data_IF_463591711249
#
_entry.id   IF_463591711249
#
_cell.length_a   1.000
_cell.length_b   1.000
_cell.length_c   1.000
_cell.angle_alpha   90.00
_cell.angle_beta   90.00
_cell.angle_gamma   90.00
#
_symmetry.space_group_name_H-M   'P 1'
#
loop_
_entity.id
_entity.type
_entity.pdbx_description
1 polymer ?
#
# COMPACT_ATOMS: atom_id res chain seq x y z
N UNK A 1 43.09 -14.59 44.07
CA UNK A 1 44.04 -13.23 44.07
C UNK A 1 45.25 -13.22 45.31
N UNK A 2 44.79 -14.39 45.89
CA UNK A 2 46.20 -14.78 47.28
C UNK A 2 47.54 -15.42 46.50
N UNK A 3 47.54 -16.08 45.67
CA UNK A 3 48.76 -16.60 44.84
C UNK A 3 49.26 -15.20 44.36
N UNK A 4 48.78 -14.47 43.43
CA UNK A 4 49.52 -13.37 42.71
C UNK A 4 50.41 -12.30 43.35
N UNK A 5 50.02 -12.32 44.84
CA UNK A 5 50.15 -11.22 46.18
C UNK A 5 51.45 -12.09 46.81
N UNK A 6 51.27 -13.59 46.76
CA UNK A 6 52.36 -14.42 46.88
C UNK A 6 53.76 -14.00 46.31
N UNK A 7 53.19 -14.28 45.21
CA UNK A 7 53.95 -14.02 43.62
C UNK A 7 54.95 -12.95 43.77
N UNK A 8 54.23 -12.21 43.51
CA UNK A 8 54.71 -10.49 43.57
C UNK A 8 55.88 -10.44 44.95
N UNK A 9 55.19 -10.85 46.26
CA UNK A 9 56.25 -10.05 47.44
C UNK A 9 57.55 -11.28 47.65
N UNK A 10 57.46 -12.34 46.58
CA UNK A 10 58.82 -13.54 47.24
C UNK A 10 60.31 -12.68 45.95
N UNK A 11 59.55 -12.47 44.45
CA UNK A 11 60.22 -11.48 43.78
C UNK A 11 60.95 -10.47 44.27
N UNK A 12 60.03 -9.56 45.47
CA UNK A 12 60.24 -8.56 46.41
C UNK A 12 61.83 -8.69 46.78
N UNK A 13 61.18 -10.03 47.94
CA UNK A 13 62.48 -10.34 48.67
C UNK A 13 63.69 -10.76 48.22
N UNK A 14 63.88 -11.31 47.06
CA UNK A 14 64.97 -11.16 46.21
C UNK A 14 66.34 -10.63 45.84
N UNK A 15 65.06 -9.41 45.41
CA UNK A 15 65.60 -8.19 45.00
C UNK A 15 66.66 -7.30 45.88
N UNK A 16 66.51 -7.70 47.28
CA UNK A 16 67.06 -7.14 48.38
C UNK A 16 68.55 -7.48 48.50
N UNK A 17 68.97 -8.49 48.07
CA UNK A 17 70.78 -9.16 48.30
C UNK A 17 71.67 -8.62 47.34
N UNK A 18 71.73 -7.31 46.93
CA UNK A 18 73.02 -6.73 45.85
C UNK A 18 73.79 -6.24 46.94
N UNK A 19 74.97 -6.91 47.77
CA UNK A 19 76.15 -6.16 48.03
C UNK A 19 76.89 -6.29 46.46
N UNK A 20 76.50 -5.48 46.30
CA UNK A 20 77.95 -4.67 44.81
C UNK A 20 79.03 -4.58 45.07
N UNK A 21 78.98 -6.45 44.66
CA UNK A 21 80.69 -6.81 44.45
C UNK A 21 80.71 -6.45 42.57
N UNK A 22 81.85 -5.58 41.77
CA UNK A 22 82.20 -4.99 41.10
C UNK A 22 82.92 -6.45 40.28
N UNK A 23 82.76 -7.21 39.45
CA UNK A 23 83.78 -8.09 38.84
C UNK A 23 84.68 -6.76 37.68
N UNK A 24 85.73 -6.98 37.72
CA UNK A 24 86.76 -6.37 36.55
C UNK A 24 88.02 -7.24 36.24
N UNK A 25 87.45 -7.15 35.33
CA UNK A 25 89.26 -8.01 34.67
C UNK A 25 90.25 -7.44 33.68
N UNK A 26 91.22 -7.53 34.30
CA UNK A 26 92.58 -6.38 33.87
C UNK A 26 93.79 -7.52 33.65
N UNK A 27 94.14 -7.29 32.48
CA UNK A 27 95.38 -8.42 32.18
C UNK A 27 94.89 -10.16 32.39
N UNK A 28 93.94 -9.98 32.08
CA UNK A 28 93.59 -11.65 31.92
C UNK A 28 93.32 -12.26 33.62
N UNK A 29 92.93 -11.21 34.41
CA UNK A 29 93.07 -11.54 36.13
C UNK A 29 91.38 -11.32 36.13
N UNK A 30 90.43 -11.54 37.12
CA UNK A 30 89.19 -11.50 37.83
C UNK A 30 89.45 -10.46 39.07
N UNK A 31 88.99 -9.35 39.22
CA UNK A 31 88.73 -8.88 40.59
C UNK A 31 87.71 -8.31 40.85
N UNK A 32 87.87 -8.40 42.00
CA UNK A 32 86.31 -8.25 42.88
C UNK A 32 86.41 -7.12 43.46
N UNK A 33 85.80 -5.46 42.94
CA UNK A 33 85.85 -4.66 43.93
C UNK A 33 85.08 -4.07 44.86
N UNK A 34 85.11 -4.16 46.15
CA UNK A 34 84.33 -3.84 47.04
C UNK A 34 84.83 -2.99 48.03
N UNK A 35 83.96 -1.67 48.50
CA UNK A 35 84.11 -0.80 49.15
C UNK A 35 85.83 -0.39 49.78
N UNK A 36 86.16 -0.41 48.52
CA UNK A 36 87.75 0.10 48.11
C UNK A 36 88.79 -0.69 48.16
N UNK A 37 87.93 -1.83 48.42
CA UNK A 37 88.92 -2.72 48.24
C UNK A 37 89.41 -3.65 47.17
N UNK A 38 90.24 -4.59 46.65
CA UNK A 38 90.54 -5.22 45.46
C UNK A 38 90.95 -6.63 46.22
N UNK A 39 89.78 -7.23 45.97
CA UNK A 39 90.06 -9.37 46.40
C UNK A 39 90.17 -9.47 44.98
N UNK A 40 90.88 -11.03 45.01
CA UNK A 40 91.03 -11.79 44.00
C UNK A 40 90.89 -13.32 44.77
N UNK A 41 89.92 -14.06 44.24
CA UNK A 41 90.07 -15.50 45.02
C UNK A 41 89.31 -15.80 46.23
N UNK A 42 88.62 -14.10 46.86
CA UNK A 42 88.20 -13.82 48.46
C UNK A 42 89.88 -13.66 49.07
N UNK A 43 90.81 -12.76 48.36
CA UNK A 43 91.41 -12.43 49.41
C UNK A 43 92.11 -10.94 49.71
N UNK A 44 92.03 -10.27 50.10
CA UNK A 44 92.39 -8.68 50.29
C UNK A 44 93.84 -8.74 49.70
N UNK A 45 94.04 -8.17 48.08
CA UNK A 45 95.10 -8.43 47.96
C UNK A 45 95.18 -6.62 47.63
N UNK A 46 95.05 -5.35 48.15
CA UNK A 46 95.33 -4.22 48.12
C UNK A 46 96.39 -3.27 48.38
N UNK A 47 97.00 -3.91 49.15
CA UNK A 47 98.18 -3.54 49.98
C UNK A 47 99.27 -4.09 48.87
N UNK A 48 98.95 -5.05 47.92
CA UNK A 48 100.07 -6.10 47.17
C UNK A 48 100.10 -5.91 45.72
N UNK A 49 99.15 -4.83 45.02
CA UNK A 49 99.08 -4.38 44.13
C UNK A 49 100.11 -3.09 44.21
N UNK A 50 100.61 -2.24 42.83
CA UNK A 50 100.75 -0.95 42.66
C UNK A 50 100.29 0.16 42.84
N UNK A 51 100.26 1.32 42.96
CA UNK A 51 99.37 2.23 42.85
C UNK A 51 98.54 2.59 41.71
N UNK A 52 99.68 2.30 40.38
CA UNK A 52 99.20 2.34 39.00
C UNK A 52 97.73 1.08 39.01
N UNK A 53 98.32 0.38 39.03
CA UNK A 53 97.59 -1.14 38.98
C UNK A 53 96.15 -0.64 39.67
N UNK A 54 96.16 0.06 40.93
CA UNK A 54 95.02 -0.17 42.01
C UNK A 54 94.17 0.84 41.29
N UNK A 55 94.92 1.87 40.78
CA UNK A 55 93.88 3.36 39.90
C UNK A 55 93.16 2.76 38.58
N UNK A 56 94.11 1.88 37.70
CA UNK A 56 93.34 0.96 36.48
C UNK A 56 92.51 0.29 36.71
N UNK A 57 92.15 -0.47 38.17
CA UNK A 57 91.65 -1.49 38.72
C UNK A 57 90.07 -1.14 39.02
N UNK A 58 90.38 0.38 40.00
CA UNK A 58 89.33 1.18 40.69
C UNK A 58 88.50 2.13 39.57
N UNK A 59 89.42 2.58 38.49
CA UNK A 59 88.87 3.17 37.18
C UNK A 59 88.04 2.49 36.54
N UNK A 60 88.18 1.29 36.25
CA UNK A 60 87.31 0.21 35.57
C UNK A 60 86.40 -0.17 36.35
N UNK A 61 86.15 0.00 37.16
CA UNK A 61 85.38 -0.26 38.24
C UNK A 61 84.30 0.55 38.46
N UNK A 62 84.69 1.83 38.63
CA UNK A 62 83.32 3.12 38.23
C UNK A 62 83.03 3.49 36.86
N UNK A 63 84.13 2.90 35.99
CA UNK A 63 83.44 2.64 35.09
C UNK A 63 82.05 1.76 34.27
N UNK A 64 82.38 0.80 34.51
CA UNK A 64 81.53 0.00 34.96
C UNK A 64 80.19 -0.06 35.72
N UNK A 65 80.46 0.76 36.82
CA UNK A 65 79.63 1.05 37.64
C UNK A 65 78.52 1.97 36.98
N UNK A 66 79.12 3.39 36.96
CA UNK A 66 78.40 4.31 36.00
C UNK A 66 77.76 3.52 34.84
N UNK A 67 78.13 3.08 34.00
CA UNK A 67 78.10 2.22 33.15
C UNK A 67 76.73 1.21 33.40
N UNK A 68 76.88 0.67 34.31
CA UNK A 68 75.53 0.23 34.95
C UNK A 68 74.18 0.82 35.48
N UNK A 69 74.35 2.21 36.09
CA UNK A 69 73.46 3.26 36.75
C UNK A 69 72.87 3.67 35.58
N UNK A 70 73.34 4.03 34.16
CA UNK A 70 73.14 4.51 32.84
C UNK A 70 72.45 3.59 32.40
N UNK A 71 72.53 1.93 32.17
CA UNK A 71 71.73 1.08 31.70
C UNK A 71 70.46 1.01 32.67
N UNK A 72 70.45 1.28 33.67
CA UNK A 72 69.16 1.20 34.39
C UNK A 72 68.55 2.17 34.37
N UNK A 73 68.59 3.32 34.39
CA UNK A 73 68.08 4.23 34.23
C UNK A 73 67.36 4.33 32.44
N UNK A 74 68.17 3.68 31.52
CA UNK A 74 67.50 3.51 30.36
C UNK A 74 66.59 2.28 30.59
N UNK A 75 66.30 1.45 31.14
CA UNK A 75 65.89 0.51 31.28
C UNK A 75 64.46 1.15 32.12
N UNK A 76 64.60 1.68 33.30
CA UNK A 76 63.10 2.75 34.15
C UNK A 76 62.84 3.41 33.05
N UNK A 77 63.34 4.38 32.60
CA UNK A 77 62.66 5.09 31.18
C UNK A 77 61.85 4.49 30.03
N UNK A 78 62.63 3.60 29.77
CA UNK A 78 62.01 2.54 28.66
C UNK A 78 60.55 1.48 29.64
N UNK A 79 60.68 1.13 30.36
CA UNK A 79 59.65 0.43 31.18
C UNK A 79 58.40 1.89 31.09
N UNK A 80 58.47 2.69 31.62
CA UNK A 80 58.05 4.27 31.99
C UNK A 80 57.10 4.64 30.97
N UNK A 81 58.00 4.31 29.57
CA UNK A 81 57.68 4.93 28.47
C UNK A 81 56.34 3.39 27.96
N UNK A 82 56.53 2.09 27.92
CA UNK A 82 55.78 0.97 27.77
C UNK A 82 54.88 0.93 28.64
N UNK A 83 54.73 1.47 29.60
CA UNK A 83 53.49 2.00 30.39
C UNK A 83 52.19 3.12 30.21
N UNK A 84 53.14 3.83 29.51
CA UNK A 84 52.54 5.11 29.42
C UNK A 84 51.77 4.47 27.77
N UNK A 85 52.63 4.12 27.07
CA UNK A 85 52.13 3.26 25.64
C UNK A 85 50.47 2.57 26.28
N UNK A 86 51.24 1.53 27.24
CA UNK A 86 49.59 0.37 27.47
C UNK A 86 48.95 1.40 27.99
N UNK A 87 48.57 2.04 28.67
CA UNK A 87 47.17 3.05 29.30
C UNK A 87 46.57 4.08 28.07
N UNK A 88 47.67 4.56 27.38
CA UNK A 88 47.10 4.89 26.00
C UNK A 88 45.96 4.09 25.32
N UNK A 89 46.67 2.89 24.95
CA UNK A 89 46.30 1.80 24.50
C UNK A 89 45.00 1.79 24.84
N UNK A 90 44.95 1.18 26.59
CA UNK A 90 43.70 0.92 27.04
C UNK A 90 42.72 1.73 27.26
N UNK A 91 43.07 2.83 26.88
CA UNK A 91 42.13 4.39 27.14
C UNK A 91 41.17 4.37 25.75
N UNK A 92 42.34 4.21 24.56
CA UNK A 92 41.57 3.94 23.64
C UNK A 92 40.40 2.88 23.26
N UNK A 93 40.73 1.58 23.42
CA UNK A 93 39.99 0.51 23.16
C UNK A 93 38.81 1.16 24.86
N UNK A 94 38.94 1.80 25.44
CA UNK A 94 37.64 1.76 26.12
C UNK A 94 37.06 2.86 25.88
N UNK A 95 37.44 3.67 25.02
CA UNK A 95 36.67 4.83 24.61
C UNK A 95 36.21 4.33 23.12
N UNK A 96 36.41 2.70 22.37
CA UNK A 96 35.70 2.17 21.14
C UNK A 96 34.84 1.47 21.40
N UNK A 97 35.09 0.82 22.96
CA UNK A 97 33.99 -0.02 23.83
C UNK A 97 33.01 0.78 23.97
N UNK A 98 32.99 2.34 24.62
CA UNK A 98 31.59 3.14 24.85
C UNK A 98 30.77 3.49 23.28
N UNK A 99 31.89 3.95 22.72
CA UNK A 99 30.92 4.35 21.06
C UNK A 99 30.34 2.85 20.50
N UNK A 100 30.94 1.91 20.63
CA UNK A 100 30.06 0.57 20.24
C UNK A 100 28.78 0.30 21.16
N UNK A 101 28.53 0.49 22.47
CA UNK A 101 27.64 0.41 22.94
C UNK A 101 26.91 1.41 22.78
N UNK A 102 26.92 2.84 22.39
CA UNK A 102 26.18 4.11 22.60
C UNK A 102 25.36 3.44 20.59
N UNK A 103 26.79 2.90 19.71
CA UNK A 103 25.59 2.70 18.36
C UNK A 103 25.06 1.51 18.57
N UNK A 104 25.08 0.72 19.64
CA UNK A 104 23.82 -0.36 19.57
C UNK A 104 22.25 -0.19 20.23
N UNK A 105 22.70 1.03 21.35
CA UNK A 105 21.57 1.34 21.80
C UNK A 105 21.16 2.19 20.78
N UNK A 106 21.55 3.07 20.15
CA UNK A 106 20.96 3.74 19.20
C UNK A 106 20.18 2.98 17.99
N UNK A 107 20.90 1.67 17.61
CA UNK A 107 19.68 0.52 16.50
C UNK A 107 18.74 0.31 17.34
N UNK A 108 19.08 0.04 18.27
CA UNK A 108 17.67 -0.87 19.37
C UNK A 108 16.71 0.73 19.59
N UNK A 109 16.87 2.03 19.57
CA UNK A 109 15.93 2.57 19.33
C UNK A 109 15.65 3.20 17.68
N UNK A 110 16.37 2.72 16.89
CA UNK A 110 15.61 3.19 15.89
C UNK A 110 14.37 2.23 15.89
N UNK A 111 15.09 0.86 15.51
CA UNK A 111 14.43 -0.11 15.44
C UNK A 111 13.16 -0.45 16.21
N UNK A 112 12.73 -0.18 17.46
CA UNK A 112 11.82 0.01 18.23
C UNK A 112 11.12 1.13 17.57
N UNK A 113 11.24 2.56 17.61
CA UNK A 113 10.62 3.55 16.37
C UNK A 113 9.80 3.10 15.22
N UNK A 114 11.00 2.56 14.16
CA UNK A 114 10.35 1.50 13.08
C UNK A 114 8.86 0.64 13.41
N UNK A 115 9.61 0.00 14.56
CA UNK A 115 8.13 -1.28 15.10
C UNK A 115 7.08 -0.64 15.20
N UNK A 116 6.76 0.68 16.33
CA UNK A 116 6.00 0.80 16.61
C UNK A 116 5.13 1.81 15.54
N UNK A 117 5.78 2.33 14.52
CA UNK A 117 5.30 3.03 13.13
C UNK A 117 4.82 2.03 12.20
N UNK A 118 5.20 0.85 12.32
CA UNK A 118 4.87 -0.24 11.48
C UNK A 118 3.24 -0.82 12.48
N UNK A 119 3.31 -0.47 13.45
CA UNK A 119 2.18 -1.16 14.34
C UNK A 119 1.03 -0.54 13.70
N UNK A 120 0.94 1.07 13.83
CA UNK A 120 0.42 1.79 13.77
C UNK A 120 -0.28 2.00 12.79
N UNK A 121 0.65 2.21 11.31
CA UNK A 121 0.38 1.87 9.69
C UNK A 121 -0.46 0.44 9.71
N UNK A 122 0.00 -0.94 10.19
CA UNK A 122 -1.20 -1.88 10.26
C UNK A 122 -2.64 -1.60 10.98
N UNK A 123 -2.79 -1.17 11.82
CA UNK A 123 -4.25 -0.66 12.36
C UNK A 123 -4.90 -0.07 11.58
N UNK A 124 -3.85 1.29 10.80
CA UNK A 124 -4.78 2.08 10.11
C UNK A 124 -5.49 1.27 8.69
N UNK A 125 -4.74 0.77 7.82
CA UNK A 125 -4.92 -0.33 6.87
C UNK A 125 -5.93 -1.28 7.52
N UNK A 126 -5.88 -1.62 8.81
CA UNK A 126 -6.90 -2.83 8.99
C UNK A 126 -8.19 -1.90 9.23
N UNK A 127 -8.63 -1.00 9.76
CA UNK A 127 -9.76 0.34 10.03
C UNK A 127 -9.94 0.26 8.07
N UNK A 128 -8.98 0.69 7.52
CA UNK A 128 -9.57 0.71 6.40
C UNK A 128 -10.07 0.33 5.50
N UNK A 129 -9.47 -1.18 5.64
CA UNK A 129 -10.29 -2.71 4.65
C UNK A 129 -11.53 -2.49 5.49
N UNK A 130 -11.42 -2.83 6.63
CA UNK A 130 -13.08 -2.76 7.25
C UNK A 130 -13.95 -1.23 7.08
N UNK A 131 -13.66 -0.40 6.22
CA UNK A 131 -14.53 0.60 5.94
C UNK A 131 -14.78 0.14 4.11
N UNK A 132 -14.17 -0.38 3.54
CA UNK A 132 -14.26 -0.73 2.19
C UNK A 132 -14.98 -1.98 2.47
N UNK A 133 -14.97 -2.94 3.27
CA UNK A 133 -15.73 -3.67 3.18
C UNK A 133 -17.58 -3.60 3.54
N UNK A 134 -17.38 -2.44 4.42
CA UNK A 134 -18.82 -2.22 4.84
C UNK A 134 -19.47 -1.54 3.24
N UNK A 135 -19.02 -0.37 3.13
CA UNK A 135 -19.16 0.15 2.00
C UNK A 135 -19.93 -0.84 0.24
N UNK A 136 -18.69 -1.94 0.59
CA UNK A 136 -19.20 -2.98 -0.86
C UNK A 136 -20.93 -3.50 -0.35
N UNK A 137 -20.60 -4.13 1.05
CA UNK A 137 -21.90 -4.56 1.27
C UNK A 137 -22.88 -3.86 1.58
N UNK A 138 -22.93 -2.30 1.40
CA UNK A 138 -23.63 -1.33 1.32
C UNK A 138 -24.40 -1.41 -0.60
N UNK A 139 -23.39 -1.37 -1.24
CA UNK A 139 -23.79 -1.40 -2.91
C UNK A 139 -23.99 -2.40 -3.31
N UNK A 140 -23.66 -3.72 -2.75
CA UNK A 140 -24.74 -4.89 -3.33
C UNK A 140 -26.08 -4.92 -3.01
N UNK A 141 -26.64 -4.53 -1.78
CA UNK A 141 -27.71 -4.64 -1.27
C UNK A 141 -28.44 -3.26 -1.93
N UNK A 142 -27.56 -2.15 -2.10
CA UNK A 142 -28.81 -1.10 -3.36
C UNK A 142 -28.80 -1.52 -4.46
N UNK A 143 -27.57 -2.45 -5.14
CA UNK A 143 -27.57 -3.43 -6.44
C UNK A 143 -29.24 -4.56 -6.59
N UNK A 144 -28.98 -4.88 -5.34
CA UNK A 144 -30.50 -5.97 -5.85
C UNK A 144 -31.38 -5.17 -5.19
N UNK A 145 -31.15 -4.15 -5.08
CA UNK A 145 -32.97 -3.51 -4.83
C UNK A 145 -33.10 -2.86 -6.33
N UNK A 146 -32.26 -2.52 -6.84
CA UNK A 146 -32.21 -1.45 -8.35
C UNK A 146 -32.54 -3.12 -9.02
N UNK A 147 -32.06 -3.72 -9.30
CA UNK A 147 -32.36 -5.13 -10.16
C UNK A 147 -34.24 -5.77 -9.87
N UNK A 148 -34.42 -5.31 -8.61
CA UNK A 148 -35.50 -5.98 -8.39
C UNK A 148 -36.75 -4.77 -8.61
N UNK A 149 -36.73 -3.66 -8.96
CA UNK A 149 -37.36 -2.35 -9.39
C UNK A 149 -37.68 -2.28 -10.55
N UNK A 150 -36.34 -2.41 -11.43
CA UNK A 150 -36.05 -2.80 -12.74
C UNK A 150 -36.99 -4.59 -13.21
N UNK A 151 -36.97 -5.47 -12.54
CA UNK A 151 -37.80 -6.57 -13.07
C UNK A 151 -39.38 -6.14 -12.95
N UNK A 152 -39.80 -5.15 -12.00
CA UNK A 152 -41.26 -5.00 -11.56
C UNK A 152 -41.47 -3.82 -12.87
N UNK A 153 -40.82 -2.78 -13.32
CA UNK A 153 -40.73 -1.69 -14.61
C UNK A 153 -41.24 -2.71 -15.58
N UNK A 154 -40.14 -3.95 -15.87
CA UNK A 154 -39.85 -4.28 -17.19
C UNK A 154 -41.33 -5.38 -17.15
N UNK A 155 -42.38 -5.46 -16.03
CA UNK A 155 -43.55 -6.36 -16.17
C UNK A 155 -44.22 -5.49 -16.47
N UNK A 156 -44.48 -3.94 -16.32
CA UNK A 156 -45.64 -3.20 -16.03
C UNK A 156 -45.38 -2.66 -17.79
N UNK A 157 -44.16 -2.68 -18.16
CA UNK A 157 -44.06 -2.09 -19.99
C UNK A 157 -45.00 -3.31 -20.71
N UNK A 158 -44.83 -3.90 -20.33
CA UNK A 158 -44.89 -5.60 -20.89
C UNK A 158 -46.44 -5.92 -21.03
N UNK A 159 -47.15 -5.27 -19.80
CA UNK A 159 -48.56 -5.10 -19.62
C UNK A 159 -49.17 -4.08 -20.49
N UNK A 160 -48.52 -3.32 -20.12
CA UNK A 160 -49.15 -1.98 -21.00
C UNK A 160 -49.10 -1.88 -22.30
N UNK A 161 -47.50 -2.55 -22.84
CA UNK A 161 -47.63 -2.70 -24.00
C UNK A 161 -49.28 -3.74 -24.56
N UNK A 162 -48.69 -4.50 -24.42
CA UNK A 162 -49.74 -5.83 -24.35
C UNK A 162 -51.31 -5.21 -24.66
N UNK A 163 -51.58 -3.86 -23.96
CA UNK A 163 -53.19 -3.28 -23.66
C UNK A 163 -53.23 -2.45 -24.82
N UNK A 164 -52.17 -1.73 -25.54
CA UNK A 164 -51.74 -0.59 -26.11
C UNK A 164 -52.40 -1.65 -27.50
N UNK A 165 -51.67 -2.55 -28.08
CA UNK A 165 -51.98 -3.59 -29.07
C UNK A 165 -53.12 -4.10 -29.38
N UNK A 166 -53.99 -4.38 -27.58
CA UNK A 166 -55.47 -4.74 -27.74
C UNK A 166 -56.15 -3.50 -28.34
N UNK A 167 -55.58 -2.15 -27.62
CA UNK A 167 -56.66 -0.99 -27.84
C UNK A 167 -56.63 -0.83 -29.56
N UNK A 168 -55.21 -0.85 -30.00
CA UNK A 168 -54.75 -0.50 -31.35
C UNK A 168 -55.79 -1.29 -32.72
N UNK A 169 -56.13 -2.40 -31.80
CA UNK A 169 -56.93 -3.22 -32.92
C UNK A 169 -58.31 -3.40 -32.75
N UNK A 170 -58.78 -2.57 -31.43
CA UNK A 170 -60.13 -2.21 -31.67
C UNK A 170 -60.30 -1.31 -32.14
N UNK A 171 -59.83 0.15 -32.00
CA UNK A 171 -59.77 1.18 -32.91
C UNK A 171 -59.53 0.95 -34.61
N UNK A 172 -58.57 -0.25 -35.22
CA UNK A 172 -58.44 -0.16 -36.29
C UNK A 172 -59.85 -0.92 -37.21
N UNK A 173 -60.44 -1.66 -35.99
CA UNK A 173 -61.50 -2.37 -36.14
C UNK A 173 -62.96 -1.00 -36.60
N UNK A 174 -63.10 -0.47 -35.34
CA UNK A 174 -64.41 0.75 -35.12
C UNK A 174 -63.63 1.72 -36.63
N UNK A 175 -62.33 2.30 -37.18
CA UNK A 175 -62.13 3.19 -38.24
C UNK A 175 -62.83 2.30 -39.44
N UNK A 176 -62.38 1.05 -39.40
CA UNK A 176 -62.90 0.17 -40.41
C UNK A 176 -64.68 -0.01 -40.67
N UNK A 177 -65.09 -0.14 -39.09
CA UNK A 177 -66.40 0.21 -39.23
C UNK A 177 -67.21 1.36 -39.99
N UNK A 178 -66.44 2.69 -39.31
CA UNK A 178 -66.94 4.00 -39.75
C UNK A 178 -67.26 4.04 -40.88
N UNK A 179 -65.47 3.40 -41.85
CA UNK A 179 -65.48 3.38 -43.35
C UNK A 179 -66.92 3.37 -43.92
N UNK A 180 -67.21 1.47 -43.26
CA UNK A 180 -68.37 0.81 -44.62
C UNK A 180 -69.73 1.74 -43.83
N UNK A 181 -69.81 2.04 -42.61
CA UNK A 181 -70.89 2.57 -42.42
C UNK A 181 -71.17 4.15 -43.51
N UNK A 182 -70.04 4.98 -43.41
CA UNK A 182 -69.94 6.19 -44.40
C UNK A 182 -70.18 5.92 -46.08
N UNK A 183 -69.96 4.82 -46.35
CA UNK A 183 -70.10 4.34 -47.78
C UNK A 183 -71.51 4.32 -47.57
N UNK A 184 -72.08 3.31 -46.75
CA UNK A 184 -73.67 3.09 -46.77
C UNK A 184 -74.15 3.98 -46.82
N UNK A 185 -74.10 5.32 -46.48
CA UNK A 185 -74.65 6.73 -45.97
C UNK A 185 -74.82 7.30 -47.48
N UNK A 186 -73.59 7.63 -47.91
CA UNK A 186 -73.97 8.26 -48.92
C UNK A 186 -74.27 7.26 -50.06
N UNK A 187 -74.41 5.74 -50.02
CA UNK A 187 -75.38 5.39 -50.83
C UNK A 187 -76.78 5.54 -50.89
N UNK A 188 -77.15 5.30 -49.30
CA UNK A 188 -78.51 5.89 -49.18
C UNK A 188 -79.18 7.11 -49.51
N UNK A 189 -78.30 8.27 -49.39
CA UNK A 189 -78.17 9.57 -49.93
C UNK A 189 -78.65 9.31 -50.76
N UNK A 190 -77.98 8.77 -51.95
CA UNK A 190 -77.87 8.89 -53.78
C UNK A 190 -78.92 8.43 -53.61
N UNK A 191 -79.50 7.62 -53.51
CA UNK A 191 -80.89 6.57 -53.48
C UNK A 191 -82.26 7.98 -53.38
N UNK A 192 -81.94 8.35 -52.21
CA UNK A 192 -82.98 9.17 -51.86
C UNK A 192 -83.16 10.44 -52.57
N UNK A 193 -81.91 11.04 -52.79
CA UNK A 193 -82.38 12.42 -54.07
C UNK A 193 -82.48 11.93 -55.45
N UNK A 194 -82.19 9.97 -55.53
CA UNK A 194 -82.86 10.06 -57.13
C UNK A 194 -84.07 9.65 -56.65
N UNK A 195 -84.65 9.36 -55.88
CA UNK A 195 -86.33 9.16 -55.59
C UNK A 195 -87.39 10.10 -55.32
N UNK A 196 -86.29 11.12 -54.72
CA UNK A 196 -87.28 12.94 -54.74
C UNK A 196 -86.75 13.46 -55.92
N UNK A 197 -86.23 13.54 -56.75
CA UNK A 197 -85.79 14.24 -58.06
C UNK A 197 -86.95 13.20 -59.26
N UNK A 198 -87.19 12.15 -58.72
CA UNK A 198 -88.06 10.97 -60.16
C UNK A 198 -89.78 11.56 -59.36
N UNK A 199 -89.80 11.92 -57.96
CA UNK A 199 -91.44 12.25 -57.88
C UNK A 199 -91.48 13.32 -58.18
N UNK A 200 -90.60 14.72 -57.72
CA UNK A 200 -90.68 15.90 -58.26
C UNK A 200 -91.57 15.71 -59.65
N UNK A 201 -90.26 15.06 -60.50
CA UNK A 201 -91.08 15.06 -61.89
C UNK A 201 -92.25 14.26 -62.05
N UNK A 202 -92.64 13.22 -61.76
CA UNK A 202 -93.55 12.59 -61.64
C UNK A 202 -94.89 13.65 -60.84
N UNK A 203 -94.96 14.65 -59.98
CA UNK A 203 -95.69 15.46 -59.39
C UNK A 203 -95.94 16.23 -60.39
N UNK A 204 -94.70 16.86 -61.25
CA UNK A 204 -94.83 18.19 -62.05
C UNK A 204 -95.44 17.49 -63.76
N UNK A 205 -95.65 16.46 -63.66
CA UNK A 205 -96.07 15.84 -65.10
C UNK A 205 -97.50 15.44 -64.77
N UNK A 206 -98.17 15.16 -63.71
CA UNK A 206 -99.16 14.76 -63.20
C UNK A 206 -100.14 16.18 -63.58
N UNK A 207 -99.36 17.64 -62.08
CA UNK A 207 -99.86 18.65 -62.43
C UNK A 207 -100.31 19.39 -64.04
N UNK A 208 -99.27 19.27 -64.86
CA UNK A 208 -99.48 19.32 -66.00
C UNK A 208 -100.60 18.71 -66.98
N UNK A 209 -100.77 17.49 -66.79
CA UNK A 209 -102.04 16.70 -67.61
C UNK A 209 -101.14 15.97 -68.22
N UNK A 210 -100.32 15.52 -68.33
CA UNK A 210 -99.09 15.54 -69.44
C UNK A 210 -99.20 13.72 -69.34
N UNK A 211 -100.33 12.92 -68.32
CA UNK A 211 -100.12 11.63 -68.14
C UNK A 211 -100.85 11.04 -68.46
N UNK A 212 -101.06 9.56 -68.98
CA UNK A 212 -102.11 9.21 -69.87
C UNK A 212 -101.74 7.87 -68.51
N UNK A 213 -103.46 7.32 -68.20
CA UNK A 213 -103.65 6.32 -67.66
C UNK A 213 -102.41 5.07 -67.43
N UNK A 214 -102.12 4.57 -68.35
CA UNK A 214 -101.38 3.77 -68.73
C UNK A 214 -99.82 4.30 -68.17
N UNK A 215 -99.42 5.77 -68.27
CA UNK A 215 -98.08 6.59 -67.78
C UNK A 215 -98.25 6.40 -66.25
N UNK A 216 -99.64 6.78 -65.73
CA UNK A 216 -99.47 6.95 -64.22
C UNK A 216 -98.81 5.42 -63.85
N UNK A 217 -99.26 4.37 -64.46
CA UNK A 217 -99.19 2.99 -63.99
C UNK A 217 -97.85 2.46 -63.92
N UNK A 218 -96.77 3.05 -64.76
CA UNK A 218 -95.66 2.94 -65.47
C UNK A 218 -94.63 3.64 -64.43
N UNK A 219 -94.50 5.44 -63.83
CA UNK A 219 -94.13 5.91 -62.97
C UNK A 219 -94.37 5.65 -61.65
N UNK A 220 -96.01 4.75 -60.99
CA UNK A 220 -95.88 4.53 -60.19
C UNK A 220 -94.71 3.18 -59.68
N UNK A 221 -95.17 2.50 -60.53
CA UNK A 221 -94.05 1.11 -60.84
C UNK A 221 -92.40 1.85 -60.31
N UNK A 222 -92.40 2.55 -61.06
CA UNK A 222 -91.13 3.49 -61.21
C UNK A 222 -90.46 4.13 -59.67
N UNK A 223 -91.72 4.67 -59.00
CA UNK A 223 -91.12 5.18 -57.82
C UNK A 223 -91.28 3.94 -56.66
N UNK A 224 -92.20 3.01 -57.10
CA UNK A 224 -92.10 2.05 -55.37
C UNK A 224 -90.98 0.91 -56.09
N UNK A 225 -90.28 1.05 -57.20
CA UNK A 225 -89.06 0.36 -57.57
C UNK A 225 -87.82 1.57 -56.99
N UNK A 226 -87.93 2.48 -56.92
CA UNK A 226 -86.96 3.40 -56.09
C UNK A 226 -86.81 3.71 -54.52
N UNK A 227 -88.05 3.58 -54.08
CA UNK A 227 -88.72 3.42 -52.64
C UNK A 227 -88.25 2.19 -51.91
N UNK A 228 -88.34 1.19 -52.63
CA UNK A 228 -87.56 -0.29 -52.10
C UNK A 228 -85.78 -0.19 -52.34
N UNK A 229 -85.50 0.24 -53.44
CA UNK A 229 -83.79 0.68 -53.21
C UNK A 229 -83.56 1.81 -51.84
N UNK A 230 -84.59 2.63 -51.85
CA UNK A 230 -83.94 3.69 -50.71
C UNK A 230 -84.43 2.77 -49.19
N UNK A 231 -85.30 1.90 -49.09
CA UNK A 231 -85.48 0.86 -47.67
C UNK A 231 -84.52 -0.21 -48.07
N UNK A 232 -83.76 -0.30 -48.73
CA UNK A 232 -82.86 -1.54 -49.10
C UNK A 232 -81.27 -1.16 -48.35
N UNK A 233 -81.07 0.45 -48.70
CA UNK A 233 -79.61 0.46 -48.42
C UNK A 233 -80.09 1.17 -47.35
N UNK A 234 -81.63 2.04 -46.48
CA UNK A 234 -81.48 2.12 -45.08
C UNK A 234 -81.19 1.18 -43.97
N UNK A 235 -81.56 -0.01 -44.65
CA UNK A 235 -81.52 -1.06 -44.20
C UNK A 235 -79.84 -1.79 -43.73
N UNK A 236 -78.84 -1.14 -44.79
CA UNK A 236 -78.03 -1.67 -44.61
C UNK A 236 -77.31 -0.78 -43.92
N UNK A 237 -77.90 0.50 -44.06
CA UNK A 237 -77.04 1.69 -42.82
C UNK A 237 -77.75 0.91 -41.45
N UNK A 238 -78.74 0.68 -41.23
CA UNK A 238 -78.94 0.04 -39.73
C UNK A 238 -78.61 -0.99 -39.33
N UNK A 239 -77.71 -1.77 -40.13
CA UNK A 239 -77.21 -3.03 -39.80
C UNK A 239 -75.91 -2.98 -39.37
N UNK A 240 -74.58 -1.78 -39.35
CA UNK A 240 -73.44 -1.28 -39.04
C UNK A 240 -73.71 -0.87 -37.12
#
# INVERSE_FOLDING_TARGET
MNTLKQLLLVVILFATTGAMAQEVVTEGKTYLVKDSKIFSEGKDITTSLTDIQKTAIFDQAKKAAELLKEKQNNLDLAEKAKLEEINTAKQEVLEAEKAKEEAENKMKALEAEKAAKIKDAEKEAEAAQKALEKEEKKLEKAEKEKEKELKKIEKAEKKAEKERKAIEKEVAKAEKLEKKLNDAKEDLKKAENKLDVQTKKYEKLDRDGKLSPNDHEKWKKKLNGLKDKVAKQEKKVNKF
#
